data_IF_570803813177
#
_entry.id   IF_570803813177
#
_cell.length_a   1.000
_cell.length_b   1.000
_cell.length_c   1.000
_cell.angle_alpha   90.00
_cell.angle_beta   90.00
_cell.angle_gamma   90.00
#
_symmetry.space_group_name_H-M   'P 1'
#
loop_
_entity.id
_entity.type
_entity.pdbx_description
1 polymer ?
#
# COMPACT_ATOMS: atom_id res chain seq x y z
N UNK A 1 -25.09 -3.96 4.82
CA UNK A 1 -24.65 -5.31 5.39
C UNK A 1 -23.14 -5.25 5.29
N UNK A 2 -22.79 -5.18 6.73
CA UNK A 2 -21.43 -5.24 6.77
C UNK A 2 -20.69 -7.03 6.97
N UNK A 3 -19.69 -6.95 6.14
CA UNK A 3 -19.17 -8.10 5.87
C UNK A 3 -17.97 -7.81 6.07
N UNK A 4 -17.01 -9.16 6.93
CA UNK A 4 -15.94 -9.22 7.19
C UNK A 4 -15.05 -10.25 6.49
N UNK A 5 -13.74 -9.42 5.93
CA UNK A 5 -12.95 -10.48 4.32
C UNK A 5 -11.97 -10.90 5.04
N UNK A 6 -11.76 -12.45 4.84
CA UNK A 6 -10.77 -12.82 5.06
C UNK A 6 -9.50 -12.53 4.45
N UNK A 7 -8.41 -12.02 4.57
CA UNK A 7 -7.06 -11.47 4.04
C UNK A 7 -5.78 -11.68 5.10
N UNK A 8 -4.73 -11.64 4.04
CA UNK A 8 -3.28 -12.37 4.33
C UNK A 8 -2.55 -10.91 4.33
N UNK A 9 -1.70 -10.51 5.25
CA UNK A 9 -0.49 -9.33 4.91
C UNK A 9 0.58 -9.55 4.41
N UNK A 10 1.03 -9.55 3.37
CA UNK A 10 2.12 -9.89 1.98
C UNK A 10 3.42 -8.91 2.38
N UNK A 11 2.97 -7.54 2.97
CA UNK A 11 4.04 -6.45 3.19
C UNK A 11 3.67 -5.71 3.85
N UNK A 12 4.39 -5.45 5.07
CA UNK A 12 4.16 -4.06 5.98
C UNK A 12 5.77 -3.88 6.16
N UNK A 13 5.80 -2.54 5.70
CA UNK A 13 7.02 -1.54 6.15
C UNK A 13 6.81 -0.22 5.92
N UNK A 14 7.05 0.41 7.38
CA UNK A 14 7.26 1.81 7.34
C UNK A 14 8.83 2.17 8.29
N UNK A 15 9.33 3.02 8.17
CA UNK A 15 10.55 3.98 8.28
C UNK A 15 11.30 4.88 7.90
N UNK A 16 12.41 4.96 8.33
CA UNK A 16 13.55 5.79 7.67
C UNK A 16 14.33 5.04 6.49
N UNK A 17 14.41 4.16 6.36
CA UNK A 17 14.93 2.53 5.68
C UNK A 17 14.85 2.92 4.11
N UNK A 18 14.71 4.41 3.61
CA UNK A 18 14.73 5.17 2.13
C UNK A 18 13.53 4.30 1.18
N UNK A 19 13.30 5.85 0.41
CA UNK A 19 12.01 5.22 -0.67
C UNK A 19 12.65 4.30 -1.32
N UNK A 20 13.21 3.40 -1.00
CA UNK A 20 13.47 2.11 -2.19
C UNK A 20 12.14 1.18 -2.36
N UNK A 21 11.78 1.17 -0.61
CA UNK A 21 10.53 0.34 -0.76
C UNK A 21 9.50 1.11 -0.48
N UNK A 22 9.19 1.83 -1.63
CA UNK A 22 8.09 2.81 -1.52
C UNK A 22 7.32 3.27 -3.08
N UNK A 23 5.88 3.42 -3.06
CA UNK A 23 5.23 3.98 -3.73
C UNK A 23 4.77 5.37 -3.75
N UNK A 24 5.02 6.80 -4.82
CA UNK A 24 5.15 7.74 -5.08
C UNK A 24 4.95 8.19 -5.96
N UNK A 25 4.06 9.14 -6.46
CA UNK A 25 3.30 9.81 -7.43
C UNK A 25 4.53 10.67 -8.28
N UNK A 26 4.81 10.66 -9.67
CA UNK A 26 6.01 11.61 -10.30
C UNK A 26 5.33 12.54 -10.07
N UNK A 27 4.32 13.31 -10.45
CA UNK A 27 3.44 14.34 -10.57
C UNK A 27 4.06 15.15 -8.99
N UNK A 28 4.01 14.29 -8.13
CA UNK A 28 4.58 15.31 -6.91
C UNK A 28 5.64 15.88 -6.66
N UNK A 29 5.88 17.16 -7.27
CA UNK A 29 7.18 17.95 -6.87
C UNK A 29 6.92 19.06 -5.64
N UNK A 30 6.87 17.93 -4.82
CA UNK A 30 7.69 18.46 -3.73
C UNK A 30 8.68 17.64 -3.28
N UNK A 31 9.51 18.49 -3.98
CA UNK A 31 10.75 18.67 -4.00
C UNK A 31 10.85 19.18 -2.40
N UNK A 32 11.73 18.47 -2.05
CA UNK A 32 12.71 18.94 -1.10
C UNK A 32 11.63 18.33 0.72
N UNK A 33 10.72 18.12 1.04
CA UNK A 33 9.55 17.35 1.77
C UNK A 33 9.42 16.34 1.75
N UNK A 34 9.50 15.75 0.95
CA UNK A 34 9.29 14.01 0.02
C UNK A 34 7.34 13.74 0.88
N UNK A 35 6.58 14.56 0.92
CA UNK A 35 5.44 14.21 1.23
C UNK A 35 4.33 13.25 -0.02
N UNK A 36 4.19 12.40 0.47
CA UNK A 36 2.80 11.13 -0.21
C UNK A 36 1.89 11.55 0.34
N UNK A 37 0.69 12.06 0.15
CA UNK A 37 -0.81 11.45 0.46
C UNK A 37 -1.19 10.01 0.69
N UNK A 38 -1.50 9.64 1.60
CA UNK A 38 -2.44 7.89 1.70
C UNK A 38 -3.09 7.73 0.49
N UNK A 39 -2.72 6.69 -0.25
CA UNK A 39 -3.07 6.05 -1.30
C UNK A 39 -3.24 4.78 -0.86
N UNK A 40 -4.67 4.22 -1.62
CA UNK A 40 -4.88 2.87 -1.84
C UNK A 40 -5.81 2.36 -2.72
N UNK A 41 -4.98 1.55 -3.40
CA UNK A 41 -5.64 0.96 -4.66
C UNK A 41 -5.99 -0.46 -4.61
N UNK A 42 -7.03 -1.13 -5.32
CA UNK A 42 -7.59 -2.26 -5.40
C UNK A 42 -7.06 -3.08 -6.62
N UNK A 43 -5.90 -4.12 -6.47
CA UNK A 43 -5.37 -5.05 -7.71
C UNK A 43 -6.29 -5.89 -8.34
N UNK A 44 -7.06 -6.17 -9.24
CA UNK A 44 -7.82 -7.57 -9.91
C UNK A 44 -7.21 -8.07 -10.93
N UNK A 45 -6.21 -7.54 -11.25
CA UNK A 45 -5.15 -8.18 -12.69
C UNK A 45 -3.85 -7.77 -12.60
N UNK A 46 -2.78 -8.73 -13.33
CA UNK A 46 -1.41 -8.31 -13.25
C UNK A 46 -1.40 -7.78 -14.19
N UNK A 47 -2.53 -6.89 -15.22
CA UNK A 47 -1.82 -5.24 -16.11
C UNK A 47 -2.06 -4.29 -15.33
N UNK A 48 -3.23 -4.22 -14.28
CA UNK A 48 -3.20 -3.42 -13.39
C UNK A 48 -2.14 -2.90 -12.66
N UNK A 49 -1.61 -4.05 -11.73
CA UNK A 49 -0.63 -4.03 -10.86
C UNK A 49 0.60 -3.61 -11.89
N UNK A 50 0.79 -3.80 -13.08
CA UNK A 50 1.68 -3.03 -13.87
C UNK A 50 1.73 -1.85 -13.98
N UNK A 51 0.51 -1.25 -14.12
CA UNK A 51 0.53 0.13 -14.44
C UNK A 51 0.20 1.16 -13.32
N UNK A 52 0.11 0.64 -12.00
CA UNK A 52 0.13 1.35 -10.68
C UNK A 52 1.70 1.32 -10.53
N UNK A 53 2.34 0.24 -10.91
CA UNK A 53 4.00 0.28 -10.28
C UNK A 53 4.27 1.30 -11.38
N UNK A 54 4.25 1.84 -12.71
CA UNK A 54 4.63 2.78 -13.24
C UNK A 54 3.78 4.20 -13.18
N UNK A 55 2.16 4.65 -12.92
CA UNK A 55 2.17 5.41 -12.12
C UNK A 55 2.65 5.80 -10.90
N UNK A 56 3.25 5.36 -9.79
CA UNK A 56 3.22 5.19 -8.80
C UNK A 56 4.98 4.91 -8.05
N UNK A 57 5.77 5.17 -9.43
CA UNK A 57 7.45 4.81 -9.54
C UNK A 57 8.10 4.21 -7.89
N UNK A 58 7.06 2.64 -8.39
CA UNK A 58 7.72 1.58 -8.06
C UNK A 58 7.57 0.59 -9.33
N UNK A 59 8.94 0.71 -9.68
CA UNK A 59 9.66 0.09 -11.46
C UNK A 59 9.86 -1.12 -10.74
N UNK A 60 9.08 -2.26 -10.26
CA UNK A 60 9.48 -3.53 -10.26
C UNK A 60 9.64 -4.17 -11.61
N UNK A 61 9.34 -3.62 -12.76
CA UNK A 61 9.27 -4.46 -14.25
C UNK A 61 10.35 -3.59 -14.88
N UNK A 62 10.78 -2.56 -14.24
CA UNK A 62 12.12 -1.77 -15.08
C UNK A 62 13.75 -2.22 -14.77
N UNK A 63 14.38 -3.05 -14.92
CA UNK A 63 15.80 -3.74 -14.55
C UNK A 63 16.58 -2.52 -14.22
N UNK A 64 16.63 -1.83 -15.00
CA UNK A 64 17.71 -0.18 -14.81
C UNK A 64 17.32 0.59 -14.15
N UNK A 65 16.44 -0.15 -12.91
CA UNK A 65 15.85 1.20 -12.03
C UNK A 65 16.92 0.84 -10.88
N UNK A 66 17.40 1.78 -9.99
CA UNK A 66 18.01 1.48 -8.82
C UNK A 66 17.11 0.73 -7.77
N UNK A 67 15.61 1.16 -8.18
CA UNK A 67 14.83 0.34 -6.75
C UNK A 67 14.31 -1.03 -7.22
N UNK A 68 14.90 -1.78 -7.97
CA UNK A 68 14.77 -2.94 -9.08
C UNK A 68 14.73 -4.09 -8.57
N UNK A 69 15.62 -4.08 -7.43
CA UNK A 69 16.15 -5.38 -5.88
C UNK A 69 15.66 -4.55 -4.85
N UNK A 70 14.64 -4.01 -4.66
CA UNK A 70 14.06 -3.13 -3.39
C UNK A 70 13.44 -4.75 -2.85
N UNK A 71 12.78 -4.87 -1.85
CA UNK A 71 11.88 -6.29 -0.75
C UNK A 71 10.77 -5.57 -2.04
N UNK A 72 9.92 -4.68 -1.78
CA UNK A 72 8.74 -4.17 -2.01
C UNK A 72 8.67 -4.99 -3.70
N UNK A 73 9.78 -4.50 -4.17
CA UNK A 73 9.69 -4.84 -5.94
C UNK A 73 10.17 -6.15 -6.27
N UNK A 74 10.46 -7.16 -5.72
CA UNK A 74 10.82 -8.72 -5.60
C UNK A 74 9.27 -9.21 -5.10
N UNK A 75 8.81 -8.50 -4.27
CA UNK A 75 7.43 -9.25 -3.81
C UNK A 75 6.71 -9.44 -5.33
N UNK A 76 6.55 -7.76 -5.75
CA UNK A 76 5.74 -7.28 -6.66
C UNK A 76 5.94 -8.07 -7.70
N UNK A 77 7.09 -8.78 -8.36
CA UNK A 77 7.61 -9.61 -9.74
C UNK A 77 6.99 -11.05 -8.93
N UNK A 78 7.00 -11.67 -7.54
CA UNK A 78 6.47 -12.80 -7.52
C UNK A 78 4.94 -12.58 -7.83
N UNK A 79 4.08 -11.63 -8.18
CA UNK A 79 2.95 -11.95 -8.59
C UNK A 79 2.97 -11.61 -9.75
N UNK A 80 2.26 -13.03 -10.61
CA UNK A 80 2.12 -13.26 -11.78
C UNK A 80 0.73 -13.40 -11.90
N UNK A 81 0.16 -13.41 -13.98
CA UNK A 81 -1.47 -13.27 -14.17
C UNK A 81 -1.72 -14.57 -13.75
N UNK A 82 -1.56 -15.28 -12.77
CA UNK A 82 -2.23 -16.75 -12.42
C UNK A 82 -2.77 -16.38 -10.99
N UNK A 83 -1.86 -15.81 -10.25
CA UNK A 83 -2.06 -14.98 -8.98
C UNK A 83 -3.50 -14.11 -8.94
N UNK A 84 -4.07 -13.34 -10.24
CA UNK A 84 -5.05 -12.81 -10.00
C UNK A 84 -6.40 -13.64 -10.80
N UNK A 85 -5.91 -15.04 -10.90
CA UNK A 85 -7.32 -15.92 -10.88
C UNK A 85 -8.45 -15.88 -9.91
N UNK A 86 -7.74 -15.76 -8.67
CA UNK A 86 -8.63 -16.07 -7.41
C UNK A 86 -8.34 -15.10 -6.28
N UNK A 87 -6.96 -14.57 -6.39
CA UNK A 87 -6.44 -13.71 -5.61
C UNK A 87 -6.83 -12.16 -6.33
N UNK A 88 -6.87 -11.43 -5.11
CA UNK A 88 -6.89 -9.22 -5.69
C UNK A 88 -5.92 -9.03 -4.73
N UNK A 89 -5.15 -7.72 -4.72
CA UNK A 89 -4.23 -7.22 -4.08
C UNK A 89 -5.31 -5.85 -3.45
N UNK A 90 -4.42 -5.04 -2.35
CA UNK A 90 -4.51 -4.43 -1.69
C UNK A 90 -3.65 -3.49 -1.74
N UNK A 91 -2.94 -2.46 -2.22
CA UNK A 91 -1.79 -1.62 -1.70
C UNK A 91 -2.32 -0.12 -1.54
N UNK A 92 -1.54 0.02 -0.20
CA UNK A 92 -1.82 1.39 0.46
C UNK A 92 -0.27 2.09 0.47
N UNK A 93 -0.04 2.64 0.68
CA UNK A 93 1.12 3.81 1.19
C UNK A 93 0.75 5.03 0.98
N UNK A 94 1.73 5.53 1.14
CA UNK A 94 1.75 7.15 1.56
C UNK A 94 3.16 7.76 2.64
N UNK A 95 2.99 8.69 2.82
CA UNK A 95 4.37 9.60 4.25
C UNK A 95 3.48 9.69 4.80
N UNK A 96 3.68 9.23 6.32
CA UNK A 96 3.24 10.39 7.69
C UNK A 96 4.63 10.79 8.27
N UNK A 97 4.12 11.71 8.86
CA UNK A 97 5.22 12.31 9.95
C UNK A 97 5.24 11.51 11.18
N UNK A 98 6.47 10.82 11.44
CA UNK A 98 6.91 10.96 12.55
C UNK A 98 5.93 9.39 13.66
N UNK A 99 6.04 7.78 13.53
CA UNK A 99 5.54 7.21 14.17
C UNK A 99 4.69 6.18 12.67
N UNK A 100 4.88 5.64 12.86
CA UNK A 100 4.56 4.16 12.19
C UNK A 100 3.46 4.50 11.84
N UNK A 101 2.84 4.95 10.55
CA UNK A 101 0.94 4.70 9.85
C UNK A 101 0.56 3.86 10.79
N UNK A 102 0.58 2.63 10.88
CA UNK A 102 0.13 1.28 11.56
C UNK A 102 0.37 0.63 11.84
N UNK A 103 0.21 0.25 13.45
CA UNK A 103 0.40 -0.67 14.51
C UNK A 103 0.06 -2.37 14.12
N UNK A 104 -1.23 -1.96 13.59
CA UNK A 104 -2.19 -3.33 13.12
C UNK A 104 -3.23 -3.03 12.65
N UNK A 105 -3.15 -4.07 11.19
CA UNK A 105 -4.99 -3.95 11.18
C UNK A 105 -6.04 -4.99 11.69
N UNK A 106 -6.90 -4.55 11.95
CA UNK A 106 -8.03 -5.05 13.35
C UNK A 106 -8.79 -6.09 12.08
N UNK A 107 -9.29 -5.66 11.35
CA UNK A 107 -10.04 -6.23 10.47
C UNK A 107 -10.48 -5.63 9.06
N UNK A 108 -10.62 -6.28 7.78
CA UNK A 108 -10.99 -5.56 6.75
C UNK A 108 -12.67 -5.82 6.82
N UNK A 109 -13.50 -4.79 5.96
CA UNK A 109 -14.59 -5.17 6.04
C UNK A 109 -15.50 -4.04 4.74
N UNK A 110 -16.34 -4.80 4.09
CA UNK A 110 -17.16 -3.86 3.06
C UNK A 110 -18.79 -3.60 3.50
N UNK A 111 -18.91 -2.35 3.04
CA UNK A 111 -19.75 -1.36 2.85
C UNK A 111 -19.76 -1.18 1.89
N UNK A 112 -21.06 -1.48 1.06
CA UNK A 112 -21.66 -1.13 0.02
C UNK A 112 -20.67 -1.37 -1.38
N UNK A 113 -20.19 -0.59 -1.79
CA UNK A 113 -18.74 -1.26 -2.66
C UNK A 113 -17.61 -1.11 -2.33
N UNK A 114 -17.32 -0.09 -0.82
CA UNK A 114 -16.36 0.12 -0.42
C UNK A 114 -15.57 -0.93 0.43
N UNK A 115 -14.17 -1.03 0.32
CA UNK A 115 -14.06 -1.51 1.19
C UNK A 115 -12.77 -1.25 2.35
N UNK A 116 -13.49 -1.13 3.59
CA UNK A 116 -12.82 -0.64 4.60
C UNK A 116 -11.32 -1.16 5.45
N UNK A 117 -10.38 -1.46 5.45
CA UNK A 117 -9.26 -1.35 6.39
C UNK A 117 -9.30 -0.63 7.82
N UNK A 118 -9.60 -0.95 8.66
CA UNK A 118 -9.49 -0.92 9.77
C UNK A 118 -8.13 -1.08 10.66
N UNK A 119 -8.00 0.01 11.07
CA UNK A 119 -6.13 -0.13 11.75
C UNK A 119 -6.31 0.46 12.51
N UNK A 120 -4.93 0.40 13.63
CA UNK A 120 -4.49 1.10 14.46
C UNK A 120 -3.24 1.59 14.73
N UNK A 121 -3.16 2.95 14.59
CA UNK A 121 -2.02 4.09 14.36
C UNK A 121 -1.00 4.04 15.71
N UNK A 122 0.83 3.27 15.44
CA UNK A 122 1.21 4.48 16.61
C UNK A 122 1.03 5.68 16.83
N UNK A 123 1.02 6.19 18.04
CA UNK A 123 1.10 7.61 18.25
C UNK A 123 2.21 7.88 18.18
N UNK A 124 2.71 9.43 17.67
CA UNK A 124 3.71 9.53 17.44
C UNK A 124 4.84 9.86 18.63
N UNK A 125 5.90 9.70 18.61
CA UNK A 125 7.16 9.79 19.74
C UNK A 125 6.67 10.95 19.70
N UNK A 126 6.04 11.79 20.91
CA UNK A 126 6.11 13.60 20.92
C UNK A 126 7.40 13.93 21.31
N UNK A 127 8.66 13.20 21.83
CA UNK A 127 10.11 13.53 21.61
C UNK A 127 10.52 13.86 20.28
N UNK A 128 9.93 13.48 19.47
CA UNK A 128 10.63 13.45 17.91
C UNK A 128 9.83 15.43 18.13
N UNK A 129 11.36 16.16 17.56
CA UNK A 129 10.99 17.29 17.14
C UNK A 129 11.12 18.19 15.94
N UNK A 130 11.84 16.74 15.06
CA UNK A 130 11.92 16.79 13.42
C UNK A 130 10.50 16.35 12.66
N UNK A 131 9.81 17.01 11.57
CA UNK A 131 8.87 16.38 10.92
C UNK A 131 9.76 15.52 9.90
N UNK A 132 9.51 14.03 10.44
CA UNK A 132 10.51 13.54 9.22
C UNK A 132 9.39 12.97 8.35
N UNK A 133 8.84 12.74 7.44
CA UNK A 133 7.92 12.25 5.81
C UNK A 133 8.32 10.44 5.70
N UNK A 134 8.00 10.06 6.37
CA UNK A 134 8.75 8.41 6.24
C UNK A 134 7.66 7.83 5.28
N UNK A 135 8.25 7.27 4.22
CA UNK A 135 7.21 6.45 3.31
C UNK A 135 6.76 4.82 3.88
N UNK A 136 5.51 4.53 3.81
CA UNK A 136 5.54 3.58 4.28
C UNK A 136 4.31 2.96 3.41
N UNK A 137 4.26 1.36 3.45
CA UNK A 137 3.62 0.36 2.42
C UNK A 137 3.07 -0.49 3.12
N UNK A 138 2.17 -1.49 2.78
CA UNK A 138 0.96 -2.31 2.84
C UNK A 138 0.28 -3.21 1.70
N UNK A 139 0.51 -3.99 1.44
CA UNK A 139 0.35 -5.18 0.57
C UNK A 139 -0.65 -6.11 1.44
N UNK A 140 -2.02 -6.25 1.06
CA UNK A 140 -2.66 -7.24 1.74
C UNK A 140 -3.58 -8.21 0.62
N UNK A 141 -2.96 -9.55 0.31
CA UNK A 141 -3.89 -10.15 -0.38
C UNK A 141 -5.80 -10.26 -0.04
N UNK A 142 -6.40 -10.51 -0.85
CA UNK A 142 -7.41 -11.10 -0.71
C UNK A 142 -8.39 -12.07 -1.42
N UNK A 143 -9.52 -12.43 -1.34
CA UNK A 143 -9.75 -13.18 -2.24
C UNK A 143 -10.71 -12.42 -3.36
N UNK A 144 -10.53 -12.80 -4.84
CA UNK A 144 -10.91 -11.87 -5.57
C UNK A 144 -12.70 -11.73 -5.39
N UNK A 145 -13.32 -13.65 -5.60
CA UNK A 145 -14.98 -13.32 -6.04
C UNK A 145 -15.44 -12.51 -4.24
N UNK A 146 -14.38 -12.16 -3.08
CA UNK A 146 -14.47 -11.70 -2.06
C UNK A 146 -14.73 -10.40 -2.45
N UNK A 147 -14.11 -9.78 -3.45
CA UNK A 147 -14.05 -7.94 -3.88
C UNK A 147 -14.72 -7.70 -4.94
N UNK A 148 -15.19 -8.52 -5.82
CA UNK A 148 -15.34 -8.16 -7.16
C UNK A 148 -16.41 -6.89 -7.41
N UNK A 149 -17.26 -6.46 -6.40
CA UNK A 149 -18.17 -5.19 -6.74
C UNK A 149 -17.47 -4.58 -5.75
N UNK A 150 -16.00 -4.05 -5.07
CA UNK A 150 -15.13 -3.28 -4.86
C UNK A 150 -15.08 -2.05 -5.66
N UNK A 151 -15.48 -0.69 -5.56
CA UNK A 151 -14.82 0.39 -6.89
C UNK A 151 -13.90 1.06 -5.49
N UNK A 152 -13.63 0.84 -4.48
CA UNK A 152 -13.08 2.04 -3.61
C UNK A 152 -12.51 1.17 -2.15
N UNK A 153 -11.50 2.06 -2.11
CA UNK A 153 -11.07 1.36 -0.73
C UNK A 153 -10.47 2.82 0.04
N UNK A 154 -10.57 2.28 1.51
CA UNK A 154 -10.32 3.58 2.61
C UNK A 154 -9.52 2.86 3.64
N UNK A 155 -8.67 3.39 4.74
CA UNK A 155 -7.95 3.09 5.44
C UNK A 155 -8.98 3.93 6.68
N UNK A 156 -9.16 3.34 7.56
CA UNK A 156 -10.15 3.77 8.89
C UNK A 156 -9.87 3.50 10.14
N UNK A 157 -8.82 4.63 10.43
CA UNK A 157 -8.25 4.32 12.01
C UNK A 157 -9.50 4.42 12.89
N UNK A 158 -8.73 3.41 14.00
CA UNK A 158 -9.93 2.58 14.90
C UNK A 158 -9.11 3.23 16.22
#
# INVERSE_FOLDING_TARGET
MKKSLKYEIKFYKSGHSGFQNSFYHSDNSYSDTGYCPTTSIMIKSYEELKQVCDEYNSPAFSKDSKKYDSEVNNLIRSFDSSYFDDKSLIICFGTGATGGILEKVKNITIEENTLLINYEKKDADQSITAIINDPWVLIIEVNKQGVKDVSQVKLIKK
#
